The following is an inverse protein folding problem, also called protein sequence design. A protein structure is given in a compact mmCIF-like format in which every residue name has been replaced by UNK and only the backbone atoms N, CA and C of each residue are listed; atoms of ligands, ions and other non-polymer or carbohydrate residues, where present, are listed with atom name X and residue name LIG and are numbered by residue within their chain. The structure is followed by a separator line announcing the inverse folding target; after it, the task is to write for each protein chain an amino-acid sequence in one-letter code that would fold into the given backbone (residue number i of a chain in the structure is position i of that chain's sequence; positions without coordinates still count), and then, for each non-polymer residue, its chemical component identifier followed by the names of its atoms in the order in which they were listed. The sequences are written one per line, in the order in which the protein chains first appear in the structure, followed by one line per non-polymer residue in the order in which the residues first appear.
data_IF_171181019902
#
_entry.id   IF_171181019902
#
_cell.length_a   1.000
_cell.length_b   1.000
_cell.length_c   1.000
_cell.angle_alpha   90.00
_cell.angle_beta   90.00
_cell.angle_gamma   90.00
#
_symmetry.space_group_name_H-M   'P 1'
#
loop_
_entity.id
_entity.type
_entity.pdbx_description
1 polymer ?
#
# COMPACT_ATOMS: atom_id res chain seq x y z
N UNK A 1 -56.27 4.26 -23.20
CA UNK A 1 -57.60 5.85 -22.96
C UNK A 1 -57.33 6.83 -22.89
N UNK A 2 -57.60 7.59 -23.77
CA UNK A 2 -57.42 8.91 -23.90
C UNK A 2 -58.72 9.62 -23.21
N UNK A 3 -58.35 10.49 -22.16
CA UNK A 3 -58.89 11.75 -23.14
C UNK A 3 -58.30 13.31 -22.84
N UNK A 4 -57.86 13.81 -23.74
CA UNK A 4 -57.84 14.97 -24.50
C UNK A 4 -58.56 16.18 -23.80
N UNK A 5 -58.14 17.81 -23.59
CA UNK A 5 -59.07 18.72 -23.85
C UNK A 5 -57.78 19.99 -23.20
N UNK A 6 -58.16 20.35 -25.02
CA UNK A 6 -58.58 21.98 -25.43
C UNK A 6 -57.72 23.04 -24.51
N UNK A 7 -57.42 23.86 -25.40
CA UNK A 7 -57.38 25.37 -25.24
C UNK A 7 -58.27 25.57 -25.70
N UNK A 8 -58.05 27.24 -25.19
CA UNK A 8 -59.13 28.20 -25.49
C UNK A 8 -58.20 29.16 -25.89
N UNK A 9 -58.06 30.10 -26.96
CA UNK A 9 -57.90 31.16 -27.71
C UNK A 9 -58.67 32.42 -27.07
N UNK A 10 -58.21 33.48 -26.74
CA UNK A 10 -59.19 34.63 -26.83
C UNK A 10 -58.39 35.54 -27.36
N UNK A 11 -58.18 36.02 -28.54
CA UNK A 11 -58.77 37.66 -28.99
C UNK A 11 -58.57 38.60 -28.40
N UNK A 12 -57.43 39.42 -28.93
CA UNK A 12 -56.80 40.83 -29.48
C UNK A 12 -58.34 41.95 -29.64
N UNK A 13 -58.07 42.91 -28.49
CA UNK A 13 -59.12 43.97 -28.86
C UNK A 13 -57.91 45.17 -29.22
N UNK A 14 -57.44 45.60 -29.98
CA UNK A 14 -57.08 47.09 -30.35
C UNK A 14 -58.00 48.02 -29.55
N UNK A 15 -57.35 49.51 -28.75
CA UNK A 15 -58.15 50.93 -28.54
C UNK A 15 -56.94 51.66 -28.86
N UNK A 16 -56.94 52.44 -29.70
CA UNK A 16 -56.06 53.94 -29.39
C UNK A 16 -56.73 54.95 -29.08
N UNK A 17 -55.80 55.61 -28.13
CA UNK A 17 -56.33 56.41 -27.36
C UNK A 17 -55.02 57.46 -27.92
N UNK A 18 -55.14 58.65 -28.16
CA UNK A 18 -54.17 59.67 -28.49
C UNK A 18 -53.80 60.50 -27.27
N UNK A 19 -52.46 61.01 -27.27
CA UNK A 19 -52.33 61.95 -26.33
C UNK A 19 -52.60 62.24 -24.79
N UNK A 20 -51.15 61.92 -24.10
CA UNK A 20 -50.94 63.57 -23.05
C UNK A 20 -49.09 63.05 -23.29
N UNK A 21 -48.77 64.34 -23.95
CA UNK A 21 -47.50 64.65 -23.36
C UNK A 21 -47.18 65.26 -21.63
N UNK A 22 -46.62 64.12 -21.38
CA UNK A 22 -46.04 64.68 -20.02
C UNK A 22 -44.98 64.37 -20.15
N UNK A 23 -43.57 65.84 -20.13
CA UNK A 23 -42.23 65.31 -20.05
C UNK A 23 -42.05 64.97 -18.68
N UNK A 24 -41.67 63.46 -18.76
CA UNK A 24 -40.67 62.87 -17.94
C UNK A 24 -39.70 63.01 -17.85
N UNK A 25 -39.24 64.27 -16.82
CA UNK A 25 -37.80 64.72 -17.12
C UNK A 25 -36.90 63.47 -16.53
N UNK A 26 -36.27 62.98 -17.63
CA UNK A 26 -34.91 62.11 -17.27
C UNK A 26 -34.16 62.73 -16.27
N UNK A 27 -33.91 62.36 -15.15
CA UNK A 27 -33.14 62.51 -14.39
C UNK A 27 -32.02 61.27 -14.13
N UNK A 28 -30.97 61.77 -15.43
CA UNK A 28 -30.43 61.18 -15.67
C UNK A 28 -29.28 61.46 -13.89
N UNK A 29 -30.04 60.44 -13.46
CA UNK A 29 -28.39 60.22 -12.40
C UNK A 29 -27.43 59.75 -12.89
N UNK A 30 -26.66 60.92 -13.24
CA UNK A 30 -24.91 60.31 -13.33
C UNK A 30 -24.55 60.05 -11.50
N UNK A 31 -24.51 58.91 -11.92
CA UNK A 31 -23.85 58.46 -10.45
C UNK A 31 -22.40 58.49 -10.73
N UNK A 32 -21.88 59.46 -10.30
CA UNK A 32 -20.66 60.17 -10.11
C UNK A 32 -20.21 58.94 -9.82
N UNK A 33 -20.03 57.79 -10.05
CA UNK A 33 -19.21 57.27 -8.96
C UNK A 33 -17.80 57.58 -8.48
N UNK A 34 -17.55 57.76 -7.61
CA UNK A 34 -16.26 58.10 -7.62
C UNK A 34 -15.64 57.36 -7.47
N UNK A 35 -14.04 57.06 -8.42
CA UNK A 35 -13.36 56.57 -8.87
C UNK A 35 -12.39 56.24 -7.37
N UNK A 36 -13.04 54.55 -7.21
CA UNK A 36 -12.00 54.55 -5.89
C UNK A 36 -10.61 54.30 -5.78
N UNK A 37 -10.09 54.21 -4.36
CA UNK A 37 -8.34 54.68 -4.83
C UNK A 37 -7.70 54.15 -6.05
N UNK A 38 -6.80 54.63 -6.86
CA UNK A 38 -6.26 53.84 -7.89
C UNK A 38 -5.58 53.06 -7.63
N UNK A 39 -6.33 51.29 -7.29
CA UNK A 39 -5.35 50.20 -6.33
C UNK A 39 -3.72 50.04 -7.24
N UNK A 40 -2.68 49.82 -7.05
CA UNK A 40 -2.02 49.33 -7.43
C UNK A 40 -1.83 48.54 -8.05
N UNK A 41 -1.62 48.38 -9.20
CA UNK A 41 -1.11 47.23 -10.05
C UNK A 41 -1.02 46.10 -9.50
N UNK A 42 -2.11 44.64 -9.64
CA UNK A 42 -1.19 43.71 -8.77
C UNK A 42 0.02 42.99 -9.06
N UNK A 43 0.98 42.68 -8.08
CA UNK A 43 2.26 42.26 -8.82
C UNK A 43 2.56 40.58 -8.67
N UNK A 44 1.29 39.86 -8.85
CA UNK A 44 0.83 38.79 -8.93
C UNK A 44 2.08 37.59 -8.40
N UNK A 45 2.77 37.99 -7.23
CA UNK A 45 3.73 37.18 -6.66
C UNK A 45 3.02 35.80 -5.78
N UNK A 46 3.46 34.72 -6.38
CA UNK A 46 3.34 33.45 -6.18
C UNK A 46 3.37 33.87 -4.41
N UNK A 47 2.66 33.03 -3.32
CA UNK A 47 2.78 32.46 -2.45
C UNK A 47 3.92 31.56 -1.92
N UNK A 48 4.98 32.09 -0.57
CA UNK A 48 5.81 31.26 -0.01
C UNK A 48 5.13 29.37 -0.39
N UNK A 49 6.16 28.31 -1.37
CA UNK A 49 6.41 26.93 -0.93
C UNK A 49 6.29 26.66 0.59
N UNK A 50 5.37 26.35 1.43
CA UNK A 50 5.19 26.30 2.58
C UNK A 50 6.31 25.35 2.80
N UNK A 51 6.55 23.86 2.62
CA UNK A 51 7.16 22.69 2.92
C UNK A 51 8.42 22.81 2.08
N UNK A 52 9.11 21.84 1.98
CA UNK A 52 10.05 21.01 0.71
C UNK A 52 10.48 19.99 1.49
N UNK A 53 10.08 18.57 1.49
CA UNK A 53 10.56 17.41 1.88
C UNK A 53 11.72 17.05 0.29
N UNK A 54 12.42 16.75 0.86
CA UNK A 54 13.77 15.83 0.37
C UNK A 54 14.55 14.68 0.73
N UNK A 55 14.80 13.31 0.21
CA UNK A 55 15.14 12.18 0.60
C UNK A 55 15.56 11.62 -0.63
N UNK A 56 16.46 10.84 -0.69
CA UNK A 56 17.36 10.53 -1.63
C UNK A 56 16.90 9.17 -1.53
N UNK A 57 16.49 7.94 -2.87
CA UNK A 57 15.68 7.48 -3.25
C UNK A 57 16.82 6.76 -4.44
N UNK A 58 17.55 5.65 -4.73
CA UNK A 58 18.98 5.31 -4.73
C UNK A 58 19.52 6.18 -5.27
N UNK A 59 19.89 6.57 -6.80
CA UNK A 59 20.94 7.51 -7.14
C UNK A 59 20.55 9.23 -7.46
N UNK A 60 19.55 9.22 -6.77
CA UNK A 60 18.37 10.27 -6.88
C UNK A 60 17.64 11.03 -5.50
N UNK A 61 17.98 12.03 -5.39
CA UNK A 61 17.75 13.45 -4.50
C UNK A 61 16.17 13.51 -4.95
N UNK A 62 15.07 13.17 -4.40
CA UNK A 62 13.71 13.35 -4.75
C UNK A 62 13.00 14.25 -3.66
N UNK A 63 12.85 15.63 -4.05
CA UNK A 63 12.81 16.91 -4.15
C UNK A 63 10.53 17.16 -4.41
N UNK A 64 10.09 17.42 -3.21
CA UNK A 64 8.98 17.39 -3.16
C UNK A 64 8.26 18.46 -2.39
N UNK A 65 6.99 18.75 -3.03
CA UNK A 65 6.48 20.14 -2.47
C UNK A 65 5.44 20.45 -3.25
N UNK A 66 4.36 21.50 -2.92
CA UNK A 66 3.39 21.85 -3.39
C UNK A 66 3.44 23.67 -4.00
N UNK A 67 3.28 23.51 -5.29
CA UNK A 67 3.06 24.81 -5.55
C UNK A 67 1.86 25.70 -5.49
N UNK A 68 2.35 27.16 -4.80
CA UNK A 68 0.86 27.62 -4.64
C UNK A 68 0.08 27.91 -5.37
N UNK A 69 -1.08 28.09 -4.86
CA UNK A 69 -2.44 28.27 -6.05
C UNK A 69 -3.06 29.83 -5.54
N UNK A 70 -2.33 30.57 -5.06
CA UNK A 70 -2.47 31.62 -4.45
C UNK A 70 -1.36 32.76 -4.70
N UNK A 71 -1.94 33.92 -4.98
CA UNK A 71 -0.21 35.13 -4.58
C UNK A 71 -0.35 35.54 -3.09
N UNK A 72 0.66 36.28 -2.79
CA UNK A 72 0.76 36.59 -1.86
C UNK A 72 -0.29 37.86 -1.28
N UNK A 73 -1.42 38.42 -2.42
CA UNK A 73 -2.86 39.37 -1.96
C UNK A 73 -3.76 38.34 -1.74
N UNK A 74 -3.75 37.15 -1.92
CA UNK A 74 -5.09 36.00 -2.39
C UNK A 74 -5.60 35.67 -3.32
N UNK A 75 -5.31 36.46 -4.33
CA UNK A 75 -5.71 36.16 -5.48
C UNK A 75 -5.41 34.83 -6.24
N UNK A 76 -5.97 33.95 -6.94
CA UNK A 76 -5.78 32.96 -7.68
C UNK A 76 -4.54 32.93 -8.63
N UNK A 77 -3.35 32.57 -8.45
CA UNK A 77 -2.55 32.36 -9.26
C UNK A 77 -2.31 31.22 -10.59
N UNK A 78 -2.84 32.55 -11.81
CA UNK A 78 -3.68 31.48 -12.90
C UNK A 78 -1.93 30.59 -13.48
N UNK A 79 -0.68 31.23 -13.83
CA UNK A 79 0.11 30.57 -14.10
C UNK A 79 1.48 30.71 -12.71
N UNK A 80 2.55 29.73 -13.17
CA UNK A 80 3.97 30.43 -12.87
C UNK A 80 4.81 29.89 -13.41
N UNK A 81 5.70 31.30 -14.09
CA UNK A 81 6.51 31.18 -14.98
C UNK A 81 7.80 30.73 -15.00
N UNK A 82 8.22 30.35 -13.94
CA UNK A 82 9.16 29.41 -13.58
C UNK A 82 9.38 29.16 -12.03
N UNK A 83 9.74 27.52 -12.04
CA UNK A 83 10.36 27.21 -10.36
C UNK A 83 11.31 27.31 -10.22
N UNK A 84 11.59 27.65 -9.49
CA UNK A 84 13.60 27.51 -8.96
C UNK A 84 14.03 26.67 -8.05
N UNK A 85 14.42 25.83 -8.19
CA UNK A 85 15.18 24.38 -7.50
C UNK A 85 16.51 24.71 -7.51
N UNK A 86 17.21 24.88 -6.04
CA UNK A 86 18.68 25.13 -5.66
C UNK A 86 18.99 24.35 -4.86
N UNK A 87 19.89 23.91 -5.01
CA UNK A 87 20.81 22.62 -3.74
C UNK A 87 22.56 23.26 -3.63
N UNK A 88 22.79 23.14 -2.56
CA UNK A 88 23.81 23.57 -2.33
C UNK A 88 24.47 23.49 -1.27
N UNK A 89 26.05 23.63 -1.04
CA UNK A 89 26.39 23.66 0.60
C UNK A 89 25.78 24.89 1.31
N UNK A 90 26.03 24.73 2.67
CA UNK A 90 25.48 25.98 3.21
C UNK A 90 26.89 27.26 2.49
N UNK A 91 26.57 28.43 3.19
CA UNK A 91 27.54 29.37 3.25
C UNK A 91 27.58 30.27 5.02
N UNK A 92 28.95 30.94 5.30
CA UNK A 92 28.93 31.27 6.36
C UNK A 92 29.25 33.02 6.22
N UNK A 93 28.29 33.81 6.52
CA UNK A 93 27.14 33.88 7.32
C UNK A 93 26.49 33.15 6.69
N UNK A 94 25.21 32.47 7.36
CA UNK A 94 24.22 32.68 6.21
C UNK A 94 22.59 33.06 5.79
N UNK A 95 22.98 33.51 4.69
CA UNK A 95 21.55 34.11 3.94
C UNK A 95 21.47 32.96 3.12
N UNK A 96 19.47 33.15 3.05
CA UNK A 96 19.23 32.07 1.86
C UNK A 96 19.50 32.81 0.50
N UNK A 97 19.26 34.26 0.72
CA UNK A 97 19.51 34.64 -0.90
C UNK A 97 20.92 34.57 -1.06
N UNK A 98 22.18 35.15 -0.32
CA UNK A 98 23.72 34.90 -0.96
C UNK A 98 24.05 33.26 -1.30
N UNK A 99 23.28 32.50 -0.31
CA UNK A 99 23.45 30.65 -0.45
C UNK A 99 22.68 30.22 -2.31
N UNK A 100 21.62 31.11 -2.34
CA UNK A 100 20.55 30.54 -3.87
C UNK A 100 21.78 31.08 -5.16
N UNK A 101 22.55 32.09 -4.81
CA UNK A 101 23.61 32.98 -5.70
C UNK A 101 24.57 31.87 -5.88
N UNK A 102 25.46 31.02 -4.96
CA UNK A 102 25.89 30.17 -5.53
C UNK A 102 25.45 28.60 -5.50
N UNK A 103 24.35 28.31 -4.74
CA UNK A 103 23.75 26.93 -5.29
C UNK A 103 23.61 26.43 -6.84
N UNK A 104 23.37 25.51 -6.78
CA UNK A 104 23.00 25.18 -8.32
C UNK A 104 21.70 24.65 -8.59
N UNK A 105 21.18 25.20 -9.79
CA UNK A 105 20.25 25.30 -10.19
C UNK A 105 19.55 24.64 -10.69
N UNK A 106 18.16 24.05 -10.71
CA UNK A 106 17.97 23.40 -11.25
C UNK A 106 15.97 23.95 -11.96
N UNK A 107 15.97 24.77 -12.59
CA UNK A 107 14.90 25.38 -13.30
C UNK A 107 13.78 24.55 -13.86
N UNK A 108 12.41 25.02 -13.51
CA UNK A 108 11.27 24.14 -14.34
C UNK A 108 10.38 25.23 -14.81
N UNK A 109 11.13 25.23 -16.39
CA UNK A 109 9.46 26.50 -17.02
C UNK A 109 8.32 25.89 -16.60
N UNK A 110 7.48 27.09 -16.42
CA UNK A 110 6.20 26.91 -16.59
C UNK A 110 5.57 25.68 -16.11
N UNK A 111 5.51 25.59 -15.09
CA UNK A 111 5.32 24.39 -14.16
C UNK A 111 3.59 24.58 -13.49
N UNK A 112 2.40 23.62 -13.67
CA UNK A 112 1.64 23.57 -13.16
C UNK A 112 1.65 23.72 -11.57
N UNK A 113 0.28 24.44 -10.93
CA UNK A 113 0.51 24.61 -9.50
C UNK A 113 -0.28 23.58 -9.31
N UNK A 114 -0.05 23.30 -7.54
CA UNK A 114 -0.11 21.98 -7.33
C UNK A 114 0.69 20.83 -6.66
N UNK A 115 0.73 19.41 -6.15
CA UNK A 115 2.03 18.54 -6.33
C UNK A 115 2.89 18.66 -7.16
N UNK A 116 4.19 18.80 -7.04
CA UNK A 116 5.62 19.03 -7.83
C UNK A 116 7.22 18.00 -7.00
N UNK A 117 7.28 17.53 -8.04
CA UNK A 117 8.42 16.45 -8.01
C UNK A 117 9.47 16.63 -8.47
N UNK A 118 10.47 16.84 -8.10
CA UNK A 118 11.84 17.39 -8.91
C UNK A 118 13.01 16.00 -7.97
N UNK A 119 13.96 15.52 -9.31
CA UNK A 119 14.68 14.57 -9.15
C UNK A 119 16.13 14.98 -9.32
N UNK A 120 16.89 15.16 -8.80
CA UNK A 120 18.11 15.55 -8.89
C UNK A 120 19.27 14.43 -8.53
N UNK A 121 20.45 14.27 -9.77
CA UNK A 121 21.07 13.28 -8.75
C UNK A 121 22.04 13.49 -7.72
N UNK A 122 22.37 12.53 -7.44
CA UNK A 122 23.15 12.10 -6.44
C UNK A 122 24.79 12.18 -6.74
N UNK A 123 24.75 11.99 -7.51
CA UNK A 123 26.33 11.98 -7.92
C UNK A 123 27.35 13.28 -7.78
N UNK A 124 26.59 14.27 -7.87
CA UNK A 124 27.29 15.57 -7.41
C UNK A 124 27.34 16.23 -6.11
N UNK A 125 26.99 15.55 -5.49
CA UNK A 125 26.03 15.76 -3.96
C UNK A 125 26.97 14.59 -2.89
N UNK A 126 27.21 13.42 -3.18
CA UNK A 126 27.15 12.42 -2.45
C UNK A 126 28.62 12.63 -1.42
N UNK A 127 28.50 12.30 -0.10
CA UNK A 127 29.27 12.84 0.67
C UNK A 127 29.34 14.20 1.44
N UNK A 128 28.58 14.95 0.64
CA UNK A 128 28.28 16.31 1.14
C UNK A 128 26.84 16.59 1.92
N UNK A 129 26.93 17.73 2.68
CA UNK A 129 25.93 18.11 3.68
C UNK A 129 25.26 19.62 2.61
N UNK A 130 23.88 19.20 1.94
CA UNK A 130 23.72 20.17 1.41
C UNK A 130 22.65 20.73 1.60
N UNK A 131 22.08 22.18 1.16
CA UNK A 131 20.82 22.70 1.57
C UNK A 131 20.12 23.03 0.07
N UNK A 132 18.43 22.93 0.54
CA UNK A 132 17.83 22.62 -0.77
C UNK A 132 16.63 23.63 -0.56
N UNK A 133 16.12 24.44 -1.50
CA UNK A 133 15.24 24.89 -1.04
C UNK A 133 14.71 25.58 -2.46
N UNK A 134 13.08 25.89 -2.12
CA UNK A 134 12.26 26.48 -3.89
C UNK A 134 11.78 27.67 -3.91
N UNK A 135 11.47 28.13 -4.97
CA UNK A 135 10.90 29.83 -4.92
C UNK A 135 10.11 29.35 -6.48
N UNK A 136 8.79 30.05 -6.40
CA UNK A 136 8.22 30.20 -7.71
C UNK A 136 8.40 31.43 -8.18
N UNK A 137 8.83 31.96 -9.60
CA UNK A 137 8.31 33.06 -10.04
C UNK A 137 7.10 33.25 -10.83
N UNK A 138 6.41 34.19 -10.50
CA UNK A 138 4.71 34.79 -11.32
C UNK A 138 4.86 35.17 -12.38
N UNK A 139 3.96 35.42 -12.92
CA UNK A 139 3.80 36.03 -14.29
C UNK A 139 4.52 37.29 -14.92
N UNK A 140 4.43 37.86 -13.74
CA UNK A 140 5.33 39.54 -13.90
C UNK A 140 6.54 39.22 -13.80
N UNK A 141 7.17 37.97 -13.68
CA UNK A 141 8.72 37.77 -13.43
C UNK A 141 8.82 38.26 -12.16
N UNK A 142 8.13 38.25 -11.16
CA UNK A 142 8.58 38.65 -9.41
C UNK A 142 8.00 37.15 -8.77
N UNK A 143 9.16 37.26 -7.92
CA UNK A 143 9.63 35.81 -7.27
C UNK A 143 8.91 35.82 -5.98
N UNK A 144 8.49 34.71 -5.68
CA UNK A 144 8.16 34.40 -4.03
C UNK A 144 9.10 34.52 -2.93
N UNK A 145 8.67 34.61 -1.92
CA UNK A 145 10.58 33.97 -0.94
C UNK A 145 10.86 33.14 -1.03
N UNK A 146 11.83 32.60 -0.32
CA UNK A 146 12.56 31.22 -0.90
C UNK A 146 11.86 30.15 0.27
N UNK A 147 11.24 28.91 -0.34
CA UNK A 147 10.76 28.07 0.78
C UNK A 147 11.82 28.10 2.06
N UNK A 148 11.28 27.39 3.58
CA UNK A 148 12.03 27.01 4.73
C UNK A 148 13.08 26.14 3.78
N UNK A 149 14.73 26.43 4.14
CA UNK A 149 15.55 25.28 3.64
C UNK A 149 15.51 24.38 4.31
N UNK A 150 15.71 22.94 3.29
CA UNK A 150 15.46 22.00 3.84
C UNK A 150 17.22 21.06 4.00
N UNK A 151 17.56 20.80 5.06
CA UNK A 151 19.31 20.32 5.15
C UNK A 151 18.97 19.06 4.84
N UNK A 152 20.05 18.19 4.00
CA UNK A 152 20.57 16.70 3.34
C UNK A 152 21.35 16.79 3.64
N UNK A 153 22.20 15.35 4.17
CA UNK A 153 23.40 14.94 3.95
C UNK A 153 23.11 13.84 3.57
N UNK A 154 23.87 14.15 1.87
CA UNK A 154 24.08 13.28 0.80
C UNK A 154 25.00 11.79 0.80
N UNK A 155 24.16 11.14 1.45
CA UNK A 155 24.88 9.43 1.45
C UNK A 155 25.64 8.87 0.03
N UNK A 156 26.55 7.67 -0.55
CA UNK A 156 26.64 7.29 -0.97
C UNK A 156 24.96 6.20 -1.35
N UNK A 157 24.98 5.90 -2.67
CA UNK A 157 23.73 5.33 -2.89
C UNK A 157 23.67 3.98 -1.88
N UNK A 158 22.57 3.59 -2.10
CA UNK A 158 22.24 2.48 -1.47
C UNK A 158 21.94 1.32 -2.55
N UNK A 159 22.90 0.31 -2.52
CA UNK A 159 22.19 -1.01 -3.55
C UNK A 159 20.99 -1.41 -3.32
N UNK A 160 19.86 -1.71 -4.49
CA UNK A 160 18.78 -2.32 -4.13
C UNK A 160 18.87 -3.90 -4.01
N UNK A 161 17.88 -4.21 -3.39
CA UNK A 161 17.57 -5.66 -2.98
C UNK A 161 17.30 -6.59 -4.06
N UNK A 162 18.12 -7.42 -4.41
CA UNK A 162 18.19 -8.21 -5.20
C UNK A 162 17.49 -9.71 -5.13
N UNK A 163 17.41 -10.18 -6.11
CA UNK A 163 16.62 -11.72 -6.32
C UNK A 163 15.33 -11.94 -4.50
N UNK A 164 14.46 -10.97 -4.68
CA UNK A 164 13.81 -11.24 -3.67
C UNK A 164 12.81 -12.53 -4.14
N UNK A 165 12.77 -12.66 -3.35
CA UNK A 165 11.46 -14.51 -3.69
C UNK A 165 10.65 -14.30 -2.31
N UNK A 166 9.01 -14.95 -2.93
CA UNK A 166 8.19 -15.27 -1.64
C UNK A 166 8.16 -16.67 -1.78
N UNK A 167 7.86 -17.09 -0.79
CA UNK A 167 7.50 -18.76 -0.85
C UNK A 167 6.06 -18.77 0.18
N UNK A 168 5.40 -19.36 -0.08
CA UNK A 168 4.20 -20.13 0.16
C UNK A 168 4.65 -21.04 1.66
N UNK A 169 4.49 -20.99 2.84
CA UNK A 169 5.09 -21.63 3.83
C UNK A 169 3.71 -21.39 4.96
N UNK A 170 3.86 -22.06 6.45
CA UNK A 170 3.39 -22.10 7.25
C UNK A 170 3.78 -22.04 8.30
N UNK A 171 3.38 -20.38 9.13
CA UNK A 171 2.16 -19.65 8.67
C UNK A 171 2.59 -18.55 7.67
N UNK A 172 2.04 -18.31 6.88
CA UNK A 172 1.58 -16.95 5.42
C UNK A 172 2.86 -17.39 4.54
N UNK A 173 3.77 -16.22 4.15
CA UNK A 173 4.55 -16.25 3.23
C UNK A 173 5.75 -15.68 3.37
N UNK A 174 7.04 -16.67 2.99
CA UNK A 174 8.21 -16.37 3.80
C UNK A 174 9.01 -15.78 2.62
N UNK A 175 9.51 -14.93 2.88
CA UNK A 175 10.30 -13.43 2.01
C UNK A 175 11.72 -14.11 2.53
N UNK A 176 12.47 -13.80 0.92
CA UNK A 176 14.04 -13.65 1.23
C UNK A 176 14.38 -13.21 0.32
N UNK A 177 15.50 -12.26 -0.18
CA UNK A 177 16.37 -11.66 -0.94
C UNK A 177 17.57 -11.19 -1.00
N UNK A 178 18.90 -10.42 -1.66
CA UNK A 178 19.97 -10.82 -1.58
C UNK A 178 20.33 -8.81 -0.93
N UNK A 179 21.13 -8.64 -0.49
CA UNK A 179 21.12 -7.19 0.08
C UNK A 179 22.60 -7.17 0.89
N UNK A 180 22.99 -5.95 1.14
CA UNK A 180 24.04 -5.93 2.19
C UNK A 180 23.79 -4.61 2.79
N UNK A 181 22.81 -4.04 3.09
CA UNK A 181 22.04 -2.63 3.94
C UNK A 181 21.90 -3.53 5.33
N UNK A 182 22.23 -2.59 6.33
CA UNK A 182 21.65 -3.08 7.60
C UNK A 182 20.29 -3.19 8.02
N UNK A 183 19.36 -2.23 7.16
CA UNK A 183 17.71 -2.06 7.42
C UNK A 183 17.15 -2.53 6.32
N UNK A 184 16.05 -2.84 6.15
CA UNK A 184 15.02 -3.24 4.89
C UNK A 184 13.27 -2.84 5.38
N UNK A 185 12.89 -2.32 4.24
CA UNK A 185 11.44 -1.99 4.05
C UNK A 185 10.58 -3.18 3.67
N UNK A 186 9.91 -3.66 4.06
CA UNK A 186 9.35 -4.40 3.09
C UNK A 186 7.75 -3.73 2.78
N UNK A 187 7.31 -4.18 1.35
CA UNK A 187 6.14 -3.42 0.90
C UNK A 187 5.33 -4.53 0.42
N UNK A 188 3.67 -4.73 0.81
CA UNK A 188 3.11 -5.75 0.46
C UNK A 188 1.80 -4.77 -0.42
N UNK A 189 1.75 -5.54 -1.72
CA UNK A 189 0.26 -5.21 -2.07
C UNK A 189 -0.46 -6.44 -2.22
N UNK A 190 -1.99 -6.50 -2.19
CA UNK A 190 -2.82 -7.81 -2.62
C UNK A 190 -3.62 -7.23 -4.24
N UNK A 191 -3.23 -8.47 -4.95
CA UNK A 191 -3.61 -8.21 -6.57
C UNK A 191 -2.80 -6.73 -6.99
N UNK A 192 -3.63 -5.86 -7.54
CA UNK A 192 -3.65 -4.69 -8.19
C UNK A 192 -3.38 -3.52 -7.21
N UNK A 193 -3.78 -3.87 -6.18
CA UNK A 193 -3.90 -2.83 -5.22
C UNK A 193 -2.11 -1.92 -5.15
N UNK A 194 -2.46 -0.40 -4.40
CA UNK A 194 -1.12 0.05 -4.40
C UNK A 194 0.00 -0.70 -3.13
N UNK A 195 1.32 -0.72 -2.90
CA UNK A 195 2.24 -1.15 -1.99
C UNK A 195 1.66 -0.66 -0.62
N UNK A 196 1.69 -1.26 0.17
CA UNK A 196 1.78 -0.67 1.29
C UNK A 196 2.85 -0.82 2.15
N UNK A 197 3.48 -0.14 3.13
CA UNK A 197 4.63 -0.14 4.13
C UNK A 197 4.05 -1.48 4.91
N UNK A 198 4.58 -2.60 4.90
CA UNK A 198 4.29 -3.67 5.38
C UNK A 198 5.41 -3.81 7.48
N UNK A 199 6.26 -3.61 6.68
CA UNK A 199 7.36 -3.92 7.81
C UNK A 199 8.68 -3.53 7.83
N UNK A 200 9.63 -3.70 8.50
CA UNK A 200 10.57 -3.30 8.55
C UNK A 200 11.71 -4.82 9.33
N UNK A 201 12.95 -5.07 8.45
CA UNK A 201 13.76 -6.11 8.83
C UNK A 201 15.13 -5.49 8.93
N UNK A 202 16.01 -6.28 9.49
CA UNK A 202 17.58 -6.00 9.80
C UNK A 202 18.27 -7.50 9.20
N UNK A 203 17.74 -8.55 8.50
CA UNK A 203 17.61 -9.70 8.01
C UNK A 203 17.31 -9.34 6.66
N UNK A 204 18.13 -10.50 5.49
CA UNK A 204 17.84 -10.83 4.50
C UNK A 204 16.53 -11.44 4.03
N UNK A 205 15.56 -11.72 5.40
CA UNK A 205 14.28 -12.53 5.26
C UNK A 205 13.02 -12.15 6.42
N UNK A 206 11.67 -12.13 6.30
CA UNK A 206 11.19 -11.50 6.60
C UNK A 206 9.99 -13.17 6.64
N UNK A 207 9.24 -13.05 7.03
CA UNK A 207 7.66 -14.24 7.71
C UNK A 207 6.70 -13.00 7.32
N UNK A 208 5.52 -12.70 6.66
CA UNK A 208 4.68 -12.62 6.65
C UNK A 208 3.58 -13.34 7.07
N UNK A 209 2.95 -13.38 8.23
CA UNK A 209 1.66 -14.33 8.97
C UNK A 209 0.78 -13.73 8.92
N UNK A 210 0.51 -12.42 8.29
CA UNK A 210 -0.66 -12.09 8.67
C UNK A 210 -1.82 -11.85 7.02
N UNK A 211 -1.05 -13.35 6.44
CA UNK A 211 -1.46 -13.41 4.51
C UNK A 211 -2.69 -14.28 5.05
N UNK A 212 -3.78 -14.60 3.88
CA UNK A 212 -4.76 -15.50 3.83
C UNK A 212 -4.90 -16.53 2.70
N UNK A 213 -5.10 -17.28 2.59
CA UNK A 213 -5.08 -18.33 1.56
C UNK A 213 -6.02 -18.12 0.22
N UNK A 214 -5.79 -18.43 -0.49
CA UNK A 214 -6.55 -18.16 -1.97
C UNK A 214 -6.30 -16.50 -2.29
N UNK A 215 -4.95 -15.84 -2.43
CA UNK A 215 -4.92 -14.62 -2.58
C UNK A 215 -3.57 -14.87 -3.05
N UNK A 216 -3.15 -13.49 -3.99
CA UNK A 216 -2.28 -12.90 -5.05
C UNK A 216 -1.12 -11.95 -3.91
N UNK A 217 -0.40 -12.44 -3.19
CA UNK A 217 0.23 -11.24 -2.81
C UNK A 217 1.86 -10.64 -3.57
N UNK A 218 1.93 -9.00 -3.96
CA UNK A 218 3.22 -9.11 -3.76
C UNK A 218 4.18 -8.39 -3.36
N UNK A 219 5.37 -8.09 -2.82
CA UNK A 219 6.53 -8.04 -2.07
C UNK A 219 7.39 -7.31 -2.62
N UNK A 220 8.10 -6.49 -2.47
CA UNK A 220 8.90 -5.38 -2.52
C UNK A 220 9.84 -5.33 -1.68
N UNK A 221 11.36 -5.02 -1.70
CA UNK A 221 12.17 -4.73 -0.75
C UNK A 221 12.67 -3.34 -0.75
N UNK A 222 12.99 -2.69 0.20
CA UNK A 222 13.93 -1.56 -0.37
C UNK A 222 15.05 -1.43 0.41
N UNK A 223 16.22 -1.11 0.35
CA UNK A 223 17.21 -0.84 1.65
C UNK A 223 16.96 0.49 2.30
N UNK A 224 17.12 0.86 3.17
CA UNK A 224 17.13 2.33 3.86
C UNK A 224 18.46 2.17 5.24
N UNK A 225 18.56 3.39 5.45
CA UNK A 225 19.76 4.02 6.26
C UNK A 225 18.75 4.36 7.34
N UNK A 226 18.11 5.61 7.08
CA UNK A 226 16.99 5.87 7.91
C UNK A 226 15.88 6.46 7.03
N UNK A 227 15.00 7.67 7.23
CA UNK A 227 13.60 7.95 6.43
C UNK A 227 14.33 9.37 5.02
N UNK A 228 15.39 9.32 5.31
CA UNK A 228 15.76 10.49 4.20
C UNK A 228 16.55 9.89 3.68
N UNK A 229 17.16 8.23 3.71
CA UNK A 229 18.12 7.73 2.79
C UNK A 229 17.65 6.94 2.34
N UNK A 230 17.07 5.99 1.47
CA UNK A 230 16.50 4.67 1.09
C UNK A 230 17.39 4.31 -0.62
N UNK A 231 17.26 3.24 -1.32
CA UNK A 231 17.61 2.38 -2.30
C UNK A 231 16.16 2.68 -2.86
N UNK A 232 16.44 2.43 -4.47
CA UNK A 232 15.41 2.34 -4.83
C UNK A 232 14.68 0.75 -4.42
N UNK A 233 13.30 0.44 -4.62
CA UNK A 233 12.71 -0.68 -4.70
C UNK A 233 12.97 -1.91 -5.43
N UNK A 234 12.91 -2.91 -5.08
CA UNK A 234 13.13 -4.26 -5.89
C UNK A 234 12.26 -4.22 -6.87
N UNK A 235 12.68 -5.03 -7.81
CA UNK A 235 11.33 -5.46 -8.73
C UNK A 235 10.45 -6.72 -7.54
N UNK A 236 8.91 -6.57 -8.25
CA UNK A 236 8.01 -7.61 -7.70
C UNK A 236 8.39 -8.84 -7.32
N UNK A 237 8.23 -9.60 -5.86
CA UNK A 237 8.55 -11.27 -5.95
C UNK A 237 6.64 -11.30 -5.48
N UNK A 238 6.00 -12.11 -6.63
CA UNK A 238 4.50 -12.45 -6.06
C UNK A 238 4.59 -14.17 -6.23
N UNK A 239 3.50 -14.10 -5.17
CA UNK A 239 3.01 -15.37 -4.56
C UNK A 239 1.52 -15.40 -5.08
N UNK A 240 0.72 -16.44 -4.65
CA UNK A 240 -0.17 -16.98 -4.61
C UNK A 240 -0.56 -18.11 -3.51
N UNK A 241 -0.75 -17.54 -2.27
CA UNK A 241 -1.23 -18.36 -1.33
C UNK A 241 -1.94 -19.03 -1.75
N UNK A 242 -1.86 -20.73 -1.02
CA UNK A 242 -2.85 -21.90 -1.02
C UNK A 242 -2.22 -22.70 0.18
N UNK A 243 -3.77 -23.28 0.36
CA UNK A 243 -3.81 -24.22 1.82
C UNK A 243 -2.95 -25.58 1.03
N UNK A 244 -1.89 -25.55 1.92
CA UNK A 244 -1.51 -27.07 0.67
C UNK A 244 -0.45 -28.06 2.14
N UNK A 245 -0.91 -26.88 3.33
CA UNK A 245 -0.27 -27.59 4.64
C UNK A 245 -1.31 -28.59 5.73
N UNK A 246 -0.68 -29.95 5.50
CA UNK A 246 -1.52 -30.97 5.99
C UNK A 246 -1.40 -30.73 7.75
N UNK A 247 -2.48 -30.95 8.27
CA UNK A 247 -2.50 -31.31 10.30
C UNK A 247 -1.12 -31.80 10.72
N UNK A 248 -1.16 -31.23 11.86
CA UNK A 248 -0.54 -32.45 12.50
C UNK A 248 -0.86 -33.82 12.81
N UNK A 249 -0.11 -34.89 12.93
CA UNK A 249 -0.17 -36.41 13.12
C UNK A 249 -0.94 -36.66 14.53
N UNK A 250 -1.88 -37.26 14.26
CA UNK A 250 -2.46 -37.75 15.68
C UNK A 250 -1.65 -38.24 16.84
N UNK A 251 -1.16 -37.30 17.69
CA UNK A 251 -0.42 -38.61 18.89
C UNK A 251 -1.02 -39.48 19.82
N UNK A 252 -0.84 -40.11 20.41
CA UNK A 252 -0.90 -40.71 21.49
C UNK A 252 -2.01 -41.96 21.17
N UNK A 253 -1.98 -42.45 20.17
CA UNK A 253 -2.88 -43.51 19.37
C UNK A 253 -2.55 -44.83 20.25
N UNK A 254 -3.50 -45.01 21.18
CA UNK A 254 -3.78 -46.44 21.53
C UNK A 254 -5.02 -47.56 20.95
N UNK A 255 -4.44 -48.43 21.32
CA UNK A 255 -5.56 -49.83 20.67
C UNK A 255 -5.75 -50.68 22.37
N UNK A 256 -7.28 -51.18 22.29
CA UNK A 256 -7.48 -51.57 23.67
C UNK A 256 -8.93 -52.96 22.98
N UNK A 257 -8.29 -54.12 23.22
CA UNK A 257 -8.73 -55.24 22.88
C UNK A 257 -10.41 -55.30 23.97
N UNK A 258 -11.74 -55.18 23.12
CA UNK A 258 -13.05 -55.32 23.96
C UNK A 258 -13.58 -56.39 23.55
N UNK A 259 -14.45 -56.96 23.69
CA UNK A 259 -16.24 -57.92 23.56
C UNK A 259 -15.88 -58.03 21.98
N UNK A 260 -15.51 -58.19 21.20
CA UNK A 260 -15.44 -58.24 19.57
C UNK A 260 -15.43 -57.09 19.22
N UNK A 261 -14.28 -56.07 19.74
CA UNK A 261 -13.99 -54.92 19.18
C UNK A 261 -12.88 -54.34 19.60
N UNK A 262 -12.46 -53.97 18.80
CA UNK A 262 -10.89 -52.85 19.20
C UNK A 262 -11.19 -51.26 19.44
N UNK A 263 -11.15 -50.92 20.60
CA UNK A 263 -10.83 -49.62 20.84
C UNK A 263 -10.02 -48.64 21.01
N UNK A 264 -10.43 -47.99 20.10
CA UNK A 264 -9.18 -47.19 19.38
C UNK A 264 -9.40 -45.22 20.11
N UNK A 265 -8.41 -44.84 20.34
CA UNK A 265 -8.20 -43.85 21.12
C UNK A 265 -6.94 -42.58 21.18
N UNK A 266 -7.15 -41.34 20.75
CA UNK A 266 -5.91 -40.63 20.08
C UNK A 266 -5.95 -39.25 20.51
N UNK A 267 -5.08 -38.40 20.64
CA UNK A 267 -4.88 -37.07 21.09
C UNK A 267 -5.77 -36.11 19.84
N UNK A 268 -6.97 -35.29 20.35
CA UNK A 268 -7.62 -34.54 19.81
C UNK A 268 -6.77 -33.02 18.92
N UNK A 269 -6.96 -33.32 17.72
CA UNK A 269 -6.51 -31.64 16.88
C UNK A 269 -7.35 -30.88 17.82
N UNK A 270 -6.45 -30.08 17.54
CA UNK A 270 -6.76 -28.25 17.69
C UNK A 270 -6.50 -27.45 16.80
N UNK A 271 -6.64 -27.71 15.67
CA UNK A 271 -6.25 -26.67 14.66
C UNK A 271 -7.70 -26.06 14.02
N UNK A 272 -7.87 -24.84 13.39
CA UNK A 272 -9.43 -24.38 13.25
C UNK A 272 -9.46 -25.03 11.90
N UNK A 273 -8.78 -25.33 11.22
CA UNK A 273 -9.33 -26.10 10.08
C UNK A 273 -9.32 -27.31 9.81
N UNK A 274 -9.05 -28.51 10.97
CA UNK A 274 -9.59 -29.36 10.77
C UNK A 274 -10.89 -30.14 10.56
N UNK A 275 -10.86 -31.39 9.50
CA UNK A 275 -12.43 -31.71 9.13
C UNK A 275 -12.07 -33.13 9.71
N UNK A 276 -11.72 -33.71 9.61
CA UNK A 276 -11.91 -35.08 10.35
C UNK A 276 -10.30 -36.11 10.36
N UNK A 277 -10.37 -37.60 11.18
CA UNK A 277 -9.90 -38.45 10.79
C UNK A 277 -9.74 -39.98 9.98
N UNK A 278 -8.52 -40.22 9.58
CA UNK A 278 -8.78 -41.63 8.79
C UNK A 278 -8.07 -42.55 9.23
N UNK A 279 -8.79 -43.74 9.45
CA UNK A 279 -8.20 -44.73 10.24
C UNK A 279 -8.12 -45.73 9.30
N UNK A 280 -7.13 -46.08 9.61
CA UNK A 280 -5.81 -48.03 9.09
C UNK A 280 -5.64 -48.16 9.63
N UNK A 281 -6.45 -49.85 9.12
CA UNK A 281 -5.95 -51.01 9.82
C UNK A 281 -5.12 -51.85 8.99
N UNK A 282 -3.99 -52.91 9.59
CA UNK A 282 -3.52 -53.93 8.99
C UNK A 282 -3.79 -54.88 9.61
N UNK A 283 -4.18 -56.20 9.59
CA UNK A 283 -4.46 -57.63 9.51
C UNK A 283 -3.54 -58.24 9.28
N UNK A 284 -2.60 -59.36 10.16
CA UNK A 284 -1.65 -60.05 10.84
C UNK A 284 -0.18 -59.85 9.58
N UNK A 285 -0.06 -58.57 10.37
CA UNK A 285 1.37 -57.79 9.27
C UNK A 285 1.13 -57.75 7.77
N UNK A 286 -0.24 -57.81 7.18
CA UNK A 286 -0.38 -57.00 6.14
C UNK A 286 -0.33 -55.58 5.99
N UNK A 287 -0.80 -55.22 4.83
CA UNK A 287 -0.75 -53.94 4.32
C UNK A 287 -1.64 -53.03 5.14
N UNK A 288 -1.55 -51.90 5.54
CA UNK A 288 -2.68 -50.97 6.09
C UNK A 288 -3.64 -50.31 4.89
N UNK A 289 -5.01 -51.03 5.42
CA UNK A 289 -6.33 -50.44 4.23
C UNK A 289 -7.09 -49.55 5.04
N UNK A 290 -7.51 -48.30 5.08
CA UNK A 290 -8.54 -47.57 5.06
C UNK A 290 -9.57 -47.77 5.73
N UNK A 291 -9.85 -47.95 6.91
CA UNK A 291 -11.54 -48.89 7.72
C UNK A 291 -12.55 -47.64 8.38
N UNK A 292 -12.17 -46.57 8.33
CA UNK A 292 -12.81 -45.55 8.39
C UNK A 292 -12.24 -44.10 7.85
N UNK A 293 -13.08 -43.15 7.37
CA UNK A 293 -13.13 -41.87 6.65
C UNK A 293 -13.52 -40.62 7.45
N UNK A 294 -13.32 -38.87 7.58
CA UNK A 294 -13.56 -38.54 7.91
C UNK A 294 -14.26 -38.24 9.50
N UNK A 295 -13.56 -39.06 10.66
CA UNK A 295 -14.56 -39.15 11.92
C UNK A 295 -13.78 -37.86 12.30
N UNK A 296 -14.94 -37.42 13.60
CA UNK A 296 -14.97 -36.46 13.90
C UNK A 296 -14.10 -36.40 15.58
N UNK A 297 -14.60 -37.31 15.86
CA UNK A 297 -14.23 -37.90 17.21
C UNK A 297 -12.50 -38.41 17.35
N UNK A 298 -12.44 -38.27 18.50
CA UNK A 298 -10.94 -38.55 18.59
C UNK A 298 -10.75 -40.19 18.63
N UNK A 299 -12.03 -41.34 18.59
CA UNK A 299 -12.39 -42.37 19.01
C UNK A 299 -12.34 -42.60 17.68
N UNK A 300 -12.74 -44.41 17.69
CA UNK A 300 -13.17 -45.23 16.85
C UNK A 300 -13.20 -46.72 16.67
N UNK A 301 -14.84 -47.17 17.50
CA UNK A 301 -14.45 -48.74 17.70
C UNK A 301 -14.63 -49.34 16.28
N UNK A 302 -13.56 -50.50 16.10
CA UNK A 302 -13.47 -51.49 15.19
C UNK A 302 -14.00 -52.83 15.49
N UNK A 303 -15.45 -53.22 15.21
CA UNK A 303 -16.08 -54.56 15.61
C UNK A 303 -15.74 -55.09 14.17
N UNK A 304 -15.26 -55.28 13.73
CA UNK A 304 -14.93 -56.19 12.31
C UNK A 304 -13.42 -56.60 12.66
N UNK A 305 -13.75 -57.31 14.13
CA UNK A 305 -12.69 -58.23 13.83
C UNK A 305 -12.92 -59.20 13.76
N UNK A 306 -11.89 -60.42 13.80
CA UNK A 306 -11.71 -62.35 13.78
C UNK A 306 -11.26 -62.77 14.82
N UNK A 307 -11.22 -63.43 15.40
CA UNK A 307 -10.60 -64.32 16.34
C UNK A 307 -9.72 -64.65 15.90
N UNK A 308 -8.10 -64.46 17.05
CA UNK A 308 -7.23 -65.47 16.57
C UNK A 308 -6.02 -64.74 15.97
N UNK A 309 -6.24 -63.31 15.41
CA UNK A 309 -6.18 -62.32 13.96
C UNK A 309 -4.93 -61.42 14.88
N UNK A 310 -3.93 -60.57 14.86
CA UNK A 310 -3.25 -59.45 14.97
C UNK A 310 -3.73 -57.98 14.36
N UNK A 311 -4.08 -56.99 15.17
CA UNK A 311 -4.34 -56.17 13.96
C UNK A 311 -3.69 -55.17 14.59
N UNK A 312 -2.78 -54.31 13.92
CA UNK A 312 -2.37 -52.94 13.82
C UNK A 312 -3.25 -51.68 13.05
N UNK A 313 -3.44 -50.62 14.25
CA UNK A 313 -4.24 -49.19 13.31
C UNK A 313 -2.74 -47.59 13.82
N UNK A 314 -3.48 -47.09 12.47
CA UNK A 314 -2.57 -45.87 12.09
C UNK A 314 -4.18 -45.24 12.11
N UNK A 315 -3.76 -43.87 12.33
CA UNK A 315 -4.39 -42.61 12.31
C UNK A 315 -3.97 -41.80 11.85
N UNK A 316 -4.23 -40.71 10.52
CA UNK A 316 -4.57 -39.58 10.13
C UNK A 316 -5.12 -38.46 10.75
N UNK A 317 -4.96 -36.88 10.37
CA UNK A 317 -5.84 -36.30 10.12
C UNK A 317 -5.84 -35.59 8.95
N UNK A 318 -6.84 -35.14 8.60
CA UNK A 318 -7.20 -34.30 7.31
C UNK A 318 -8.19 -32.94 7.47
N UNK A 319 -7.55 -31.91 6.66
CA UNK A 319 -8.24 -30.52 6.76
C UNK A 319 -9.53 -30.51 6.30
N UNK A 320 -9.55 -28.74 5.96
CA UNK A 320 -11.21 -28.65 5.41
C UNK A 320 -10.60 -28.61 3.12
N UNK A 321 -9.45 -28.52 3.04
CA UNK A 321 -8.66 -28.51 2.03
C UNK A 321 -8.63 -30.06 1.26
N UNK A 322 -8.78 -30.99 2.39
CA UNK A 322 -7.97 -32.15 2.08
C UNK A 322 -6.57 -32.71 1.83
N UNK A 323 -5.81 -31.89 2.72
CA UNK A 323 -4.51 -32.50 3.14
C UNK A 323 -4.30 -33.25 4.22
N UNK A 324 -3.79 -34.53 4.00
CA UNK A 324 -3.76 -35.39 4.66
C UNK A 324 -2.54 -35.83 5.29
N UNK A 325 -2.68 -35.65 6.92
CA UNK A 325 -1.18 -35.57 7.54
C UNK A 325 -0.49 -37.01 7.12
N UNK A 326 0.86 -37.37 7.54
CA UNK A 326 1.56 -38.31 8.09
C UNK A 326 0.57 -39.73 9.02
N UNK A 327 0.73 -40.70 8.90
CA UNK A 327 0.05 -41.59 9.72
C UNK A 327 0.90 -41.70 11.17
N UNK A 328 -0.25 -41.42 11.82
CA UNK A 328 0.24 -41.88 13.38
C UNK A 328 1.78 -42.86 13.82
N UNK A 329 2.20 -43.33 14.93
CA UNK A 329 3.27 -44.69 14.97
C UNK A 329 1.42 -45.18 15.79
N UNK A 330 1.98 -46.93 14.74
CA UNK A 330 0.98 -48.31 15.02
C UNK A 330 1.05 -48.25 16.40
N UNK A 331 -0.60 -48.66 16.72
CA UNK A 331 -0.96 -49.48 17.73
C UNK A 331 -1.38 -50.99 17.65
N UNK A 332 -1.43 -51.34 18.57
CA UNK A 332 -1.15 -53.07 18.27
C UNK A 332 -2.49 -53.58 19.04
N UNK A 333 -3.26 -54.42 18.76
CA UNK A 333 -4.49 -55.04 19.64
C UNK A 333 -4.30 -56.62 19.06
N UNK A 334 -4.58 -57.48 19.53
CA UNK A 334 -4.49 -58.93 19.37
C UNK A 334 -5.60 -59.63 19.72
N UNK A 335 -6.75 -60.07 19.14
CA UNK A 335 -7.97 -60.69 19.01
C UNK A 335 -7.74 -62.24 19.96
N UNK A 336 -8.27 -62.25 20.97
CA UNK A 336 -7.69 -63.80 21.58
C UNK A 336 -8.98 -65.03 20.92
#
# INVERSE_FOLDING_TARGET
MVPNRRIPQMQTKRRDHRERCFAFLLLLLAGCGFPGPVLPPLLDIPSQVPVVNAAEYGDKIIVEFTLPELTTEGNPLRNVRLLEVRIGPGVTPFSVDAWAQTAKSYPVPSPAPGPFTREIPVADWTGKEVLISVRAVGPKGKPSQWATVKNLRVEPPLPTPAAVKADNVEPGVKLTWQGGAQKYRIYRSVGDATPERLAESDKTEYTDETTQYDKTYRYRVQAFLDDFHGSTVSDPAEVTTRDVFPPAVPGALTAILGVNTVELAWTRSTESDFRGYNVYRSTDGGPFVRIAELIAAPTFSDNKIEAGKKYRYEVSAVDTKGNESAHSTPAEASAQ
#
